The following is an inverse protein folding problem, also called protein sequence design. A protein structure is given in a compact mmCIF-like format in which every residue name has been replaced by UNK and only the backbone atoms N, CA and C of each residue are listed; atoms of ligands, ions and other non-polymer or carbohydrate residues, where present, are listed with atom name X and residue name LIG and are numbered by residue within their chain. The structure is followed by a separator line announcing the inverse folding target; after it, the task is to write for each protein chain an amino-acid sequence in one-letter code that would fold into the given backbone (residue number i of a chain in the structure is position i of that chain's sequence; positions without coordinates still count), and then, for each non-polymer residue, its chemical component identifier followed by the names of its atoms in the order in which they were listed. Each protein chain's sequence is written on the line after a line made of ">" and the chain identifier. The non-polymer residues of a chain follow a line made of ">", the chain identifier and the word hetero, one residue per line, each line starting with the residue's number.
data_IF_799714804277
#
_entry.id   IF_799714804277
#
_cell.length_a   1.000
_cell.length_b   1.000
_cell.length_c   1.000
_cell.angle_alpha   90.00
_cell.angle_beta   90.00
_cell.angle_gamma   90.00
#
_symmetry.space_group_name_H-M   'P 1'
#
loop_
_entity.id
_entity.type
_entity.pdbx_description
1 polymer ?
#
# COMPACT_ATOMS: atom_id res chain seq x y z
N UNK A 1 -1.35 -50.53 53.23
CA UNK A 1 -2.92 -49.57 53.72
C UNK A 1 -2.66 -48.65 53.29
N UNK A 2 -3.08 -47.81 51.92
CA UNK A 2 -3.92 -47.57 51.78
C UNK A 2 -4.78 -45.48 51.68
N UNK A 3 -4.10 -45.38 50.80
CA UNK A 3 -4.37 -43.36 50.61
C UNK A 3 -5.24 -43.21 49.78
N UNK A 4 -6.30 -42.65 50.21
CA UNK A 4 -7.58 -42.23 49.30
C UNK A 4 -7.29 -41.54 48.32
N UNK A 5 -6.84 -40.95 47.08
CA UNK A 5 -6.69 -39.92 46.72
C UNK A 5 -8.32 -39.38 46.30
N UNK A 6 -8.80 -38.24 46.56
CA UNK A 6 -10.07 -37.44 46.15
C UNK A 6 -9.82 -36.73 44.67
N UNK A 7 -10.63 -37.16 43.86
CA UNK A 7 -11.30 -36.61 42.56
C UNK A 7 -11.44 -35.23 42.52
N UNK A 8 -11.76 -33.84 42.31
CA UNK A 8 -12.15 -32.84 41.99
C UNK A 8 -13.09 -33.16 40.99
N UNK A 9 -14.19 -32.41 41.08
CA UNK A 9 -15.62 -32.23 40.25
C UNK A 9 -15.32 -31.78 38.88
N UNK A 10 -15.86 -32.34 37.81
CA UNK A 10 -16.36 -31.41 36.32
C UNK A 10 -17.18 -30.46 36.69
N UNK A 11 -16.95 -29.35 36.01
CA UNK A 11 -18.08 -28.15 36.41
C UNK A 11 -18.12 -27.29 34.77
N UNK A 12 -19.17 -28.01 33.83
CA UNK A 12 -19.43 -26.83 33.01
C UNK A 12 -21.10 -27.31 32.40
N UNK A 13 -21.91 -26.89 32.16
CA UNK A 13 -21.73 -25.79 31.08
C UNK A 13 -22.95 -24.55 31.99
N UNK A 14 -22.97 -23.24 31.43
CA UNK A 14 -23.70 -22.16 31.46
C UNK A 14 -24.57 -21.72 30.12
N UNK A 15 -25.21 -21.88 29.55
CA UNK A 15 -25.89 -21.59 28.49
C UNK A 15 -26.50 -20.33 28.71
N UNK A 16 -25.85 -19.02 28.25
CA UNK A 16 -26.96 -18.10 28.10
C UNK A 16 -27.33 -17.90 26.68
N UNK A 17 -28.44 -18.25 26.21
CA UNK A 17 -29.82 -17.71 24.80
C UNK A 17 -29.81 -16.18 25.69
N UNK A 18 -29.74 -15.48 24.57
CA UNK A 18 -30.06 -14.25 24.95
C UNK A 18 -30.88 -13.74 23.57
N UNK A 19 -32.20 -13.94 23.26
CA UNK A 19 -33.24 -13.73 22.48
C UNK A 19 -33.54 -12.26 22.83
N UNK A 20 -33.26 -11.43 21.50
CA UNK A 20 -34.29 -10.03 21.98
C UNK A 20 -35.12 -9.86 19.99
N UNK A 21 -36.44 -10.08 20.40
CA UNK A 21 -37.28 -9.98 19.68
C UNK A 21 -37.69 -8.69 19.02
N UNK A 22 -37.67 -8.52 17.88
CA UNK A 22 -38.84 -7.35 17.08
C UNK A 22 -37.95 -6.39 16.52
N UNK A 23 -38.18 -5.89 15.35
CA UNK A 23 -39.86 -5.65 14.19
C UNK A 23 -39.81 -6.01 12.98
N UNK A 24 -40.60 -6.87 12.38
CA UNK A 24 -40.82 -6.47 11.41
C UNK A 24 -41.30 -4.95 10.72
N UNK A 25 -40.98 -4.30 9.68
CA UNK A 25 -41.76 -3.55 8.72
C UNK A 25 -41.89 -3.65 7.09
N UNK A 26 -42.63 -4.43 6.85
CA UNK A 26 -42.58 -4.21 4.99
C UNK A 26 -42.95 -2.49 4.52
N UNK A 27 -41.97 -2.63 3.56
CA UNK A 27 -42.20 -1.77 2.28
C UNK A 27 -42.65 -2.77 1.07
N UNK A 28 -43.39 -3.16 0.76
CA UNK A 28 -44.24 -3.69 -0.53
C UNK A 28 -43.68 -2.93 -2.06
N UNK A 29 -43.72 -4.00 -2.95
CA UNK A 29 -43.53 -3.65 -3.78
C UNK A 29 -44.01 -2.20 -5.15
N UNK A 30 -43.16 -1.54 -5.72
CA UNK A 30 -44.40 -1.02 -7.06
C UNK A 30 -43.02 -1.56 -7.99
N UNK A 31 -43.53 -1.32 -8.86
CA UNK A 31 -43.60 -2.28 -10.39
C UNK A 31 -42.95 -0.95 -11.19
N UNK A 32 -41.66 -1.96 -12.05
CA UNK A 32 -41.83 -1.37 -13.42
C UNK A 32 -41.98 -0.51 -14.02
N UNK A 33 -41.52 0.21 -14.83
CA UNK A 33 -41.59 0.83 -16.44
C UNK A 33 -40.34 1.05 -16.82
N UNK A 34 -40.87 0.46 -18.29
CA UNK A 34 -39.46 0.47 -19.81
C UNK A 34 -40.12 1.83 -20.30
N UNK A 35 -39.00 2.37 -20.54
CA UNK A 35 -38.90 3.28 -21.74
C UNK A 35 -37.10 3.12 -22.55
N UNK A 36 -37.03 2.70 -23.78
CA UNK A 36 -36.18 2.73 -24.60
C UNK A 36 -36.72 3.88 -25.27
N UNK A 37 -35.65 4.77 -25.38
CA UNK A 37 -35.23 5.87 -26.57
C UNK A 37 -34.05 5.74 -27.34
N UNK A 38 -34.19 5.16 -28.71
CA UNK A 38 -33.94 5.08 -29.71
C UNK A 38 -33.35 6.87 -30.49
N UNK A 39 -32.08 7.15 -30.67
CA UNK A 39 -32.50 8.32 -31.69
C UNK A 39 -31.31 9.02 -31.60
N UNK A 40 -30.57 9.75 -32.06
CA UNK A 40 -29.96 10.63 -33.06
C UNK A 40 -29.45 11.54 -32.01
N UNK A 41 -27.66 11.72 -31.98
CA UNK A 41 -27.37 13.18 -32.75
C UNK A 41 -27.61 14.04 -31.91
N UNK A 42 -26.64 15.17 -31.06
CA UNK A 42 -25.97 16.32 -31.12
C UNK A 42 -24.60 16.54 -29.74
N UNK A 43 -23.45 16.26 -30.58
CA UNK A 43 -22.10 17.07 -29.90
C UNK A 43 -22.62 18.34 -29.61
N UNK A 44 -22.92 18.72 -28.43
CA UNK A 44 -22.95 19.81 -27.60
C UNK A 44 -21.97 20.11 -26.94
N UNK A 45 -21.26 21.35 -27.60
CA UNK A 45 -20.27 21.46 -27.02
C UNK A 45 -20.95 22.43 -25.63
N UNK A 46 -19.81 22.16 -24.93
CA UNK A 46 -20.13 22.80 -23.27
C UNK A 46 -20.01 24.07 -23.37
N UNK A 47 -20.85 25.22 -23.50
CA UNK A 47 -20.57 26.27 -23.46
C UNK A 47 -20.13 26.51 -21.90
N UNK A 48 -19.34 27.41 -21.40
CA UNK A 48 -19.16 27.63 -20.00
C UNK A 48 -20.23 28.43 -20.04
N UNK A 49 -21.30 28.73 -18.94
CA UNK A 49 -22.54 29.00 -18.15
C UNK A 49 -22.12 30.13 -17.63
N UNK A 50 -22.23 31.67 -17.58
CA UNK A 50 -21.91 32.83 -16.79
C UNK A 50 -22.89 32.52 -15.70
N UNK A 51 -22.50 32.86 -14.27
CA UNK A 51 -22.87 32.94 -13.35
C UNK A 51 -24.17 34.03 -13.46
N UNK A 52 -25.25 33.53 -12.56
CA UNK A 52 -26.42 34.15 -12.31
C UNK A 52 -26.43 34.87 -11.06
N UNK A 53 -26.10 36.18 -10.33
CA UNK A 53 -25.94 37.16 -9.24
C UNK A 53 -27.66 36.35 -8.58
N UNK A 54 -27.46 35.90 -7.42
CA UNK A 54 -29.28 35.58 -6.65
C UNK A 54 -28.90 36.37 -5.59
N UNK A 55 -29.55 37.38 -5.20
CA UNK A 55 -30.07 38.38 -4.28
C UNK A 55 -30.28 37.57 -3.05
N UNK A 56 -29.50 38.03 -1.84
CA UNK A 56 -29.28 37.48 -0.20
C UNK A 56 -30.63 37.23 0.29
N UNK A 57 -30.80 36.14 0.63
CA UNK A 57 -31.75 36.48 2.07
C UNK A 57 -31.24 35.72 3.28
N UNK A 58 -31.17 36.44 4.26
CA UNK A 58 -30.64 36.40 5.30
C UNK A 58 -31.20 35.02 6.45
N UNK A 59 -30.48 33.92 6.35
CA UNK A 59 -30.20 32.66 7.17
C UNK A 59 -28.90 32.38 7.65
N UNK A 60 -28.78 32.64 8.98
CA UNK A 60 -27.36 32.41 9.70
C UNK A 60 -26.98 30.84 9.41
N UNK A 61 -25.40 30.51 9.80
CA UNK A 61 -24.87 29.32 9.09
C UNK A 61 -24.86 28.82 7.76
N UNK A 62 -24.08 29.52 6.86
CA UNK A 62 -23.31 29.12 6.48
C UNK A 62 -21.95 29.64 5.88
N UNK A 63 -20.88 28.72 6.70
CA UNK A 63 -19.39 29.16 6.08
C UNK A 63 -19.15 28.75 5.04
N UNK A 64 -19.91 29.53 3.75
CA UNK A 64 -19.12 30.00 2.64
C UNK A 64 -17.92 30.58 2.27
N UNK A 65 -16.41 30.42 2.04
CA UNK A 65 -15.40 31.19 1.98
C UNK A 65 -15.58 31.16 0.70
N UNK A 66 -15.82 32.43 -0.34
CA UNK A 66 -15.64 33.04 -1.76
C UNK A 66 -14.18 32.74 -2.71
N UNK A 67 -14.36 31.70 -3.29
CA UNK A 67 -13.79 32.28 -4.73
C UNK A 67 -13.01 33.37 -4.96
N UNK A 68 -11.88 34.13 -4.64
CA UNK A 68 -11.19 34.70 -4.76
C UNK A 68 -10.07 34.54 -6.47
N UNK A 69 -11.47 35.25 -7.31
CA UNK A 69 -10.45 35.67 -8.82
C UNK A 69 -9.28 36.87 -8.66
N UNK A 70 -8.38 36.99 -8.95
CA UNK A 70 -7.23 37.55 -9.92
C UNK A 70 -7.57 38.98 -9.54
N UNK A 71 -6.37 39.63 -8.66
CA UNK A 71 -6.08 41.30 -9.11
C UNK A 71 -5.32 41.53 -8.02
N UNK A 72 -4.10 41.00 -8.50
CA UNK A 72 -2.80 41.37 -7.77
C UNK A 72 -1.44 40.61 -8.96
N UNK A 73 -1.39 41.35 -9.59
CA UNK A 73 0.02 42.03 -10.63
C UNK A 73 0.25 43.14 -10.60
N UNK A 74 0.86 43.59 -9.02
CA UNK A 74 1.49 44.51 -8.97
C UNK A 74 2.19 44.86 -7.29
N UNK A 75 3.14 43.50 -6.85
CA UNK A 75 3.32 44.28 -5.70
C UNK A 75 4.84 42.92 -5.02
N UNK A 76 5.69 43.20 -7.14
CA UNK A 76 6.78 43.30 -6.68
C UNK A 76 7.45 44.09 -5.47
N UNK A 77 8.03 44.16 -4.53
CA UNK A 77 9.09 44.41 -3.61
C UNK A 77 9.28 44.53 -2.46
N UNK A 78 10.46 43.72 -1.97
CA UNK A 78 10.96 44.03 -0.36
C UNK A 78 10.12 43.65 0.60
N UNK A 79 10.59 42.13 0.54
CA UNK A 79 10.06 41.43 2.36
C UNK A 79 11.01 40.50 1.92
N UNK A 80 12.43 41.01 1.78
CA UNK A 80 13.71 39.99 2.44
C UNK A 80 13.45 39.61 3.50
N UNK A 81 12.85 38.57 3.70
CA UNK A 81 12.20 38.06 5.12
C UNK A 81 13.23 36.14 4.90
N UNK A 82 14.56 36.39 4.74
CA UNK A 82 15.35 35.27 5.32
C UNK A 82 14.82 34.60 6.20
N UNK A 83 13.77 33.91 5.97
CA UNK A 83 13.70 32.82 7.15
C UNK A 83 15.06 32.36 7.27
N UNK A 84 15.93 32.27 8.26
CA UNK A 84 17.57 32.03 8.52
C UNK A 84 17.10 30.44 8.82
N UNK A 85 17.01 29.79 7.95
CA UNK A 85 17.16 27.63 8.26
C UNK A 85 18.15 28.07 9.06
N UNK A 86 18.49 28.49 10.22
CA UNK A 86 18.82 27.75 11.19
C UNK A 86 18.53 26.11 11.91
N UNK A 87 18.51 25.29 11.36
CA UNK A 87 18.50 24.25 11.20
C UNK A 87 20.29 23.54 11.69
N UNK A 88 20.65 24.06 12.35
CA UNK A 88 22.01 23.87 12.75
C UNK A 88 21.87 23.15 14.62
N UNK A 89 20.74 23.01 14.91
CA UNK A 89 20.66 21.65 16.24
C UNK A 89 20.80 20.24 15.65
N UNK A 90 22.00 20.05 14.54
CA UNK A 90 21.72 18.79 13.46
C UNK A 90 23.16 17.88 13.72
N UNK A 91 22.91 17.30 15.38
CA UNK A 91 24.68 16.66 15.63
C UNK A 91 24.23 15.78 16.46
N UNK A 92 22.98 15.62 17.28
CA UNK A 92 22.73 14.43 18.44
C UNK A 92 21.88 13.17 18.16
N UNK A 93 21.09 13.61 16.63
CA UNK A 93 20.18 12.61 16.47
C UNK A 93 20.08 12.06 14.27
N UNK A 94 21.27 11.80 13.91
CA UNK A 94 21.73 11.88 13.09
C UNK A 94 21.65 10.13 12.40
N UNK A 95 21.55 9.11 13.57
CA UNK A 95 21.22 7.98 13.34
C UNK A 95 19.92 7.45 13.42
N UNK A 96 18.73 8.32 13.96
CA UNK A 96 17.63 8.24 13.71
C UNK A 96 16.66 8.16 12.22
N UNK A 97 16.16 7.53 11.73
CA UNK A 97 15.67 7.65 10.56
C UNK A 97 14.43 8.07 10.79
N UNK A 98 13.87 8.80 9.79
CA UNK A 98 12.64 9.96 9.32
C UNK A 98 11.40 8.91 9.35
N UNK A 99 11.27 7.88 9.20
CA UNK A 99 10.53 6.60 9.32
C UNK A 99 10.28 6.25 11.06
N UNK A 100 11.22 6.18 11.44
CA UNK A 100 11.37 5.61 12.84
C UNK A 100 10.58 7.01 13.67
N UNK A 101 10.48 8.27 13.35
CA UNK A 101 10.31 9.08 13.89
C UNK A 101 9.02 9.33 13.68
N UNK A 102 8.23 9.65 12.64
CA UNK A 102 6.92 9.30 11.78
C UNK A 102 6.15 8.15 12.88
N UNK A 103 6.78 6.93 12.88
CA UNK A 103 6.18 5.88 13.18
C UNK A 103 6.03 5.62 14.76
N UNK A 104 6.75 6.62 15.85
CA UNK A 104 6.01 6.99 16.71
C UNK A 104 4.94 8.18 16.99
N UNK A 105 4.68 8.58 16.36
CA UNK A 105 4.37 9.81 16.21
C UNK A 105 2.68 9.44 15.63
N UNK A 106 3.08 8.53 14.56
CA UNK A 106 1.41 7.91 14.01
C UNK A 106 0.83 6.91 15.23
N UNK A 107 1.98 6.40 16.20
CA UNK A 107 1.33 5.50 17.24
C UNK A 107 0.80 6.31 18.38
N UNK A 108 1.04 7.51 18.28
CA UNK A 108 0.45 8.18 19.07
C UNK A 108 -1.03 9.00 19.08
N UNK A 109 -1.51 9.17 17.10
CA UNK A 109 -2.60 9.58 16.48
C UNK A 109 -3.31 8.02 16.41
N UNK A 110 -3.37 7.09 16.46
CA UNK A 110 -3.46 5.75 15.83
C UNK A 110 -3.73 4.77 16.61
N UNK A 111 -4.45 4.56 17.73
CA UNK A 111 -4.94 3.53 18.77
C UNK A 111 -5.69 2.49 18.16
N UNK A 112 -5.70 2.26 16.89
CA UNK A 112 -5.93 0.68 16.97
C UNK A 112 -5.66 -0.32 17.10
N UNK A 113 -5.90 -1.47 17.15
CA UNK A 113 -5.50 -2.85 17.61
C UNK A 113 -4.82 -3.13 16.56
N UNK A 114 -5.07 -3.29 15.09
CA UNK A 114 -4.63 -3.47 14.15
C UNK A 114 -3.13 -2.71 13.88
N UNK A 115 -3.07 -0.95 13.80
CA UNK A 115 -2.27 -0.64 13.97
C UNK A 115 -1.08 -0.76 14.98
N UNK A 116 -1.60 -1.18 16.16
CA UNK A 116 -0.62 -1.76 17.38
C UNK A 116 0.29 -3.19 17.19
N UNK A 117 -0.57 -3.98 16.11
CA UNK A 117 0.20 -5.01 15.76
C UNK A 117 1.23 -4.89 14.56
N UNK A 118 0.95 -3.73 14.04
CA UNK A 118 1.69 -3.23 13.22
C UNK A 118 3.55 -2.78 13.60
N UNK A 119 3.04 -1.64 14.72
CA UNK A 119 4.03 -1.36 14.91
C UNK A 119 5.22 -1.78 15.81
N UNK A 120 4.56 -2.67 16.86
CA UNK A 120 5.22 -3.80 17.41
C UNK A 120 6.48 -4.10 16.27
N UNK A 121 5.98 -5.27 15.28
CA UNK A 121 7.83 -5.45 14.41
C UNK A 121 8.08 -4.33 13.34
N UNK A 122 7.37 -3.41 13.39
CA UNK A 122 8.06 -2.49 12.33
C UNK A 122 9.27 -1.96 13.46
N UNK A 123 8.87 -1.48 14.49
CA UNK A 123 9.82 -1.05 15.56
C UNK A 123 10.92 -1.49 15.93
N UNK A 124 11.38 -2.67 15.45
CA UNK A 124 12.59 -3.21 15.54
C UNK A 124 13.45 -3.38 14.36
N UNK A 125 12.44 -3.12 13.12
CA UNK A 125 13.43 -3.22 11.58
C UNK A 125 13.89 -1.94 11.42
N UNK A 126 13.63 -0.53 12.00
CA UNK A 126 13.77 0.69 11.57
C UNK A 126 14.74 1.32 12.20
N UNK A 127 15.17 1.46 13.79
CA UNK A 127 15.51 2.26 14.78
C UNK A 127 16.61 3.05 14.26
N UNK A 128 17.50 2.56 13.22
CA UNK A 128 18.40 2.82 12.50
C UNK A 128 18.57 3.15 11.18
N UNK A 129 19.31 3.98 9.96
CA UNK A 129 19.22 3.68 8.66
C UNK A 129 20.03 2.13 8.08
N UNK A 130 20.47 2.35 8.34
CA UNK A 130 21.48 0.58 8.07
C UNK A 130 20.12 -0.75 8.79
N UNK A 131 19.49 -0.60 9.41
CA UNK A 131 18.65 -1.84 10.20
C UNK A 131 17.23 -1.40 8.95
N UNK A 132 16.59 -0.33 8.52
CA UNK A 132 16.04 0.09 7.84
C UNK A 132 16.29 -0.38 6.27
N UNK A 133 17.72 0.07 5.83
CA UNK A 133 17.95 -0.71 4.37
C UNK A 133 18.24 -2.14 4.51
N UNK A 134 18.51 -2.65 5.58
CA UNK A 134 18.37 -4.13 5.68
C UNK A 134 17.09 -4.95 5.57
N UNK A 135 16.24 -4.55 6.54
CA UNK A 135 15.20 -5.07 6.11
C UNK A 135 13.62 -4.46 5.43
N UNK A 136 14.28 -3.79 4.57
CA UNK A 136 13.72 -2.36 3.42
C UNK A 136 12.36 -3.59 3.16
N UNK A 137 12.47 -5.04 2.59
CA UNK A 137 11.71 -5.33 2.16
C UNK A 137 10.59 -5.90 2.99
N UNK A 138 10.78 -6.66 4.27
CA UNK A 138 10.23 -6.98 5.08
C UNK A 138 9.53 -5.90 5.94
N UNK A 139 9.81 -4.35 5.67
CA UNK A 139 9.37 -3.30 6.54
C UNK A 139 7.96 -3.07 5.33
N UNK A 140 8.03 -2.82 4.02
CA UNK A 140 7.20 -2.69 2.59
C UNK A 140 6.44 -3.71 2.77
N UNK A 141 6.67 -5.18 3.22
CA UNK A 141 5.90 -6.28 3.27
C UNK A 141 4.75 -6.01 4.73
N UNK A 142 5.21 -5.41 5.21
CA UNK A 142 4.80 -5.90 6.72
C UNK A 142 3.04 -4.17 6.63
N UNK A 143 3.78 -3.33 6.14
CA UNK A 143 2.97 -2.26 5.87
C UNK A 143 1.95 -2.06 4.99
N UNK A 144 2.19 -3.43 3.68
CA UNK A 144 1.28 -3.73 2.78
C UNK A 144 0.24 -4.60 3.00
N UNK A 145 0.71 -5.51 4.19
CA UNK A 145 -0.04 -6.86 4.80
C UNK A 145 -1.04 -5.93 5.83
N UNK A 146 -0.96 -4.96 6.65
CA UNK A 146 -1.38 -4.13 7.26
C UNK A 146 -2.78 -3.32 7.06
N UNK A 147 -2.10 -2.94 5.48
CA UNK A 147 -2.54 -1.97 4.87
C UNK A 147 -4.35 -2.02 4.52
N UNK A 148 -4.47 -2.81 4.37
CA UNK A 148 -6.41 -3.53 4.01
C UNK A 148 -6.38 -4.99 4.94
N UNK A 149 -7.67 -5.10 4.97
CA UNK A 149 -7.86 -6.29 5.95
C UNK A 149 -8.89 -7.28 4.68
N UNK A 150 -8.88 -8.12 4.95
CA UNK A 150 -9.20 -9.01 4.38
C UNK A 150 -11.04 -8.52 4.62
N UNK A 151 -12.05 -8.91 3.75
CA UNK A 151 -13.71 -8.21 3.85
C UNK A 151 -14.20 -9.92 5.30
N UNK A 152 -13.31 -11.13 4.83
CA UNK A 152 -14.12 -11.98 6.41
C UNK A 152 -13.41 -11.79 7.60
N UNK A 153 -12.41 -10.90 7.83
CA UNK A 153 -11.79 -11.11 9.26
C UNK A 153 -11.36 -9.55 9.03
N UNK A 154 -12.40 -8.67 9.03
CA UNK A 154 -11.89 -7.07 9.13
C UNK A 154 -11.28 -6.27 10.58
N UNK A 155 -10.09 -5.99 10.53
CA UNK A 155 -9.25 -5.89 11.59
C UNK A 155 -8.82 -6.91 12.15
N UNK A 156 -8.12 -7.45 11.04
CA UNK A 156 -6.85 -8.32 10.61
C UNK A 156 -6.04 -8.11 9.68
N UNK A 157 -4.62 -8.08 9.78
CA UNK A 157 -3.71 -8.21 8.47
C UNK A 157 -4.37 -8.86 7.41
N UNK A 158 -3.51 -8.88 6.34
CA UNK A 158 -3.57 -9.48 4.95
C UNK A 158 -2.82 -10.26 4.80
N UNK A 159 -3.17 -12.00 5.08
CA UNK A 159 -2.33 -13.01 4.58
C UNK A 159 -0.43 -12.32 4.33
N UNK A 160 0.27 -12.87 4.35
CA UNK A 160 1.41 -12.68 3.97
C UNK A 160 1.33 -13.46 2.49
N UNK A 161 1.45 -12.60 1.26
CA UNK A 161 1.50 -13.16 -0.16
C UNK A 161 0.25 -13.81 -0.70
N UNK A 162 -0.68 -12.83 -0.04
CA UNK A 162 -2.13 -13.01 -0.72
C UNK A 162 -2.23 -11.91 -1.75
N UNK A 163 -1.62 -10.76 -1.39
CA UNK A 163 -1.63 -9.52 -2.29
C UNK A 163 -0.52 -9.59 -3.28
N UNK A 164 0.44 -10.43 -2.95
CA UNK A 164 0.84 -10.80 -4.38
C UNK A 164 1.10 -11.71 -5.13
N UNK A 165 0.20 -12.45 -4.82
CA UNK A 165 -0.56 -13.69 -5.48
C UNK A 165 -1.27 -13.02 -6.87
N UNK A 166 -0.99 -13.12 -8.31
CA UNK A 166 -2.08 -13.03 -9.36
C UNK A 166 -2.76 -13.38 -9.26
N UNK A 167 -3.02 -14.90 -8.20
CA UNK A 167 -4.90 -14.84 -8.35
C UNK A 167 -5.73 -14.32 -6.86
N UNK A 168 -5.02 -13.42 -6.47
CA UNK A 168 -5.78 -12.62 -5.61
C UNK A 168 -7.43 -11.94 -6.40
N UNK A 169 -7.43 -11.56 -7.45
CA UNK A 169 -8.24 -11.38 -8.47
C UNK A 169 -10.23 -11.95 -7.31
N UNK A 170 -10.05 -13.00 -6.81
CA UNK A 170 -11.32 -13.70 -5.91
C UNK A 170 -10.95 -12.66 -4.48
N UNK A 171 -9.99 -12.55 -3.72
CA UNK A 171 -9.96 -11.97 -2.66
C UNK A 171 -10.63 -10.56 -2.28
N UNK A 172 -11.64 -10.35 -1.55
CA UNK A 172 -11.40 -9.22 -1.41
C UNK A 172 -11.24 -8.23 -0.33
N UNK A 173 -11.02 -7.05 -0.18
CA UNK A 173 -10.29 -6.32 0.73
C UNK A 173 -11.07 -5.07 1.32
N UNK A 174 -11.16 -4.71 2.48
CA UNK A 174 -11.39 -3.55 2.58
C UNK A 174 -10.89 -2.64 3.69
N UNK A 175 -11.00 -0.94 3.53
CA UNK A 175 -10.27 -0.03 4.28
C UNK A 175 -10.44 -0.26 5.63
N UNK A 176 -9.25 -0.14 6.46
CA UNK A 176 -9.65 -0.02 7.87
C UNK A 176 -8.99 0.92 8.65
N UNK A 177 -8.77 1.45 10.11
CA UNK A 177 -8.70 2.21 10.59
C UNK A 177 -7.16 2.52 10.46
N UNK A 178 -6.50 1.89 10.49
CA UNK A 178 -5.03 2.35 10.04
C UNK A 178 -4.46 2.88 8.85
N UNK A 179 -5.37 2.23 7.40
CA UNK A 179 -4.95 2.67 5.92
C UNK A 179 -4.79 3.80 5.78
N UNK A 180 -5.10 5.26 6.40
CA UNK A 180 -4.29 6.43 6.54
C UNK A 180 -3.24 6.50 6.62
N UNK A 181 -2.70 6.29 7.63
CA UNK A 181 -1.35 6.44 8.95
C UNK A 181 -0.35 5.25 7.81
N UNK A 182 -1.00 4.14 7.68
CA UNK A 182 0.24 3.13 6.91
C UNK A 182 0.57 4.10 5.31
N UNK A 183 -0.49 4.70 4.87
CA UNK A 183 0.01 4.90 3.38
C UNK A 183 0.66 6.31 3.64
N UNK A 184 0.73 7.45 4.83
CA UNK A 184 1.39 7.99 4.79
C UNK A 184 3.02 7.33 5.10
N UNK A 185 3.03 6.77 6.22
CA UNK A 185 4.59 5.67 6.71
C UNK A 185 4.90 5.45 5.48
N UNK A 186 4.04 4.69 3.84
CA UNK A 186 4.60 4.07 3.27
C UNK A 186 5.74 5.43 2.60
N UNK A 187 5.09 6.65 2.26
CA UNK A 187 5.28 7.87 1.95
C UNK A 187 7.12 8.16 2.15
N UNK A 188 6.83 8.21 3.64
CA UNK A 188 7.63 8.58 4.56
C UNK A 188 8.88 7.58 4.48
N UNK A 189 8.83 5.80 3.83
CA UNK A 189 9.62 5.05 4.06
C UNK A 189 9.99 5.41 2.06
N UNK A 190 9.71 5.78 1.59
CA UNK A 190 9.67 5.98 0.18
C UNK A 190 10.86 7.18 0.07
N UNK A 191 10.86 8.18 1.15
CA UNK A 191 11.56 9.22 1.44
C UNK A 191 13.06 8.76 1.67
N UNK A 192 13.09 7.45 2.68
CA UNK A 192 14.30 7.39 3.59
C UNK A 192 15.25 6.20 2.41
N UNK A 193 14.19 5.45 1.96
CA UNK A 193 14.74 4.31 0.75
C UNK A 193 15.63 5.01 -0.36
N UNK A 194 14.82 6.03 -0.81
CA UNK A 194 14.86 6.50 -2.20
C UNK A 194 14.95 5.19 -3.36
N UNK A 195 16.46 4.84 -4.00
CA UNK A 195 16.31 4.62 -5.22
C UNK A 195 16.02 2.62 -4.90
N UNK A 196 16.27 2.92 -2.84
CA UNK A 196 16.18 1.10 -2.54
C UNK A 196 14.65 0.55 -2.79
N UNK A 197 13.61 1.37 -3.05
CA UNK A 197 12.19 1.06 -3.40
C UNK A 197 11.92 0.71 -4.61
N UNK A 198 12.38 0.90 -5.49
CA UNK A 198 12.13 0.97 -6.82
C UNK A 198 11.92 -1.23 -7.21
N UNK A 199 12.55 -1.53 -6.21
CA UNK A 199 12.02 -3.41 -6.75
C UNK A 199 10.14 -3.43 -6.18
N UNK A 200 10.00 -2.70 -5.31
CA UNK A 200 9.05 -3.07 -4.53
C UNK A 200 7.44 -2.03 -5.01
N UNK A 201 7.94 -0.93 -5.73
CA UNK A 201 7.02 -0.27 -6.45
C UNK A 201 6.01 -0.81 -7.51
N UNK A 202 6.53 -1.41 -8.44
CA UNK A 202 5.65 -1.97 -9.58
C UNK A 202 5.11 -3.14 -9.46
N UNK A 203 6.19 -3.75 -8.18
CA UNK A 203 6.02 -5.49 -8.02
C UNK A 203 4.74 -5.88 -7.02
N UNK A 204 4.57 -4.81 -6.16
CA UNK A 204 4.11 -4.69 -5.02
C UNK A 204 2.98 -3.69 -4.39
N UNK A 205 3.88 -2.51 -4.53
CA UNK A 205 2.97 -1.18 -3.83
C UNK A 205 1.92 -0.50 -4.83
N UNK A 206 2.05 -0.57 -5.72
CA UNK A 206 1.30 -0.55 -6.68
C UNK A 206 0.17 -0.98 -7.23
N UNK A 207 0.24 -2.26 -7.50
CA UNK A 207 -1.16 -3.35 -7.63
C UNK A 207 -1.89 -3.29 -6.32
N UNK A 208 -1.69 -3.18 -5.12
CA UNK A 208 -1.94 -3.17 -3.63
C UNK A 208 -2.79 -1.63 -3.26
N UNK A 209 -2.32 -0.49 -3.98
CA UNK A 209 -2.90 0.56 -3.67
C UNK A 209 -4.23 0.70 -5.07
N UNK A 210 -3.52 0.62 -6.52
CA UNK A 210 -4.46 0.66 -7.25
C UNK A 210 -5.41 -0.35 -7.63
N UNK A 211 -4.99 -1.62 -7.69
CA UNK A 211 -6.07 -2.63 -7.55
C UNK A 211 -6.98 -2.96 -6.80
N UNK A 212 -6.40 -3.19 -5.43
CA UNK A 212 -6.93 -3.85 -4.19
C UNK A 212 -7.85 -2.65 -3.55
N UNK A 213 -7.32 -1.34 -3.04
CA UNK A 213 -7.54 -0.31 -2.26
C UNK A 213 -8.66 0.92 -3.55
N UNK A 214 -8.09 1.68 -4.63
CA UNK A 214 -8.60 2.22 -5.74
C UNK A 214 -9.64 1.67 -6.12
N UNK A 215 -9.63 0.22 -6.71
CA UNK A 215 -10.45 -0.50 -7.81
C UNK A 215 -10.75 -1.58 -6.99
N UNK A 216 -11.09 -1.58 -6.02
CA UNK A 216 -11.38 -3.36 -5.71
C UNK A 216 -12.22 -3.90 -6.54
N UNK A 217 -12.25 -5.77 -6.52
CA UNK A 217 -13.11 -6.16 -7.29
C UNK A 217 -14.63 -6.07 -7.31
N UNK A 218 -15.35 -6.21 -8.39
CA UNK A 218 -16.93 -5.51 -8.26
C UNK A 218 -17.34 -6.94 -7.24
N UNK A 219 -18.73 -6.90 -6.39
CA UNK A 219 -18.80 -7.74 -5.74
C UNK A 219 -19.80 -9.13 -6.67
N UNK A 220 -19.47 -10.22 -6.63
CA UNK A 220 -20.26 -11.41 -7.28
C UNK A 220 -21.86 -10.67 -8.00
N UNK A 221 -21.90 -10.91 -8.93
CA UNK A 221 -23.54 -10.42 -9.78
C UNK A 221 -24.15 -11.29 -8.66
N UNK A 222 -24.10 -12.07 -8.02
CA UNK A 222 -25.46 -13.26 -7.32
C UNK A 222 -25.29 -12.43 -5.89
N UNK A 223 -24.51 -11.46 -5.60
CA UNK A 223 -24.84 -11.15 -4.18
C UNK A 223 -25.55 -9.70 -4.07
N UNK A 224 -26.62 -8.91 -5.57
CA UNK A 224 -27.07 -7.96 -5.37
C UNK A 224 -26.50 -6.65 -4.10
N UNK A 225 -24.91 -7.06 -3.68
CA UNK A 225 -24.57 -5.76 -3.06
C UNK A 225 -23.94 -4.87 -4.19
N UNK A 226 -23.53 -3.07 -3.95
CA UNK A 226 -22.46 -2.24 -4.39
C UNK A 226 -21.73 -2.32 -3.99
N UNK A 227 -20.25 -1.91 -5.14
CA UNK A 227 -19.00 -1.34 -4.24
C UNK A 227 -19.73 -0.42 -3.07
N UNK A 228 -18.79 -0.26 -2.22
CA UNK A 228 -18.93 0.57 -0.74
C UNK A 228 -18.26 1.66 -1.77
N UNK A 229 -19.30 3.09 -1.61
CA UNK A 229 -18.31 4.09 -2.02
C UNK A 229 -17.17 4.24 -1.01
N UNK A 230 -15.91 4.75 -1.48
CA UNK A 230 -14.41 4.67 -0.78
C UNK A 230 -14.78 6.35 -0.10
N UNK A 231 -14.10 6.58 0.46
CA UNK A 231 -14.20 7.53 1.22
C UNK A 231 -13.20 8.71 0.67
N UNK A 232 -13.15 9.59 0.00
CA UNK A 232 -12.50 10.55 -0.41
C UNK A 232 -10.96 10.94 0.14
N UNK A 233 -10.90 11.17 1.66
CA UNK A 233 -10.09 11.02 2.29
C UNK A 233 -9.27 10.05 2.56
N UNK A 234 -9.43 8.64 1.52
CA UNK A 234 -8.39 7.73 1.69
C UNK A 234 -8.06 7.50 -0.26
N UNK A 235 -8.69 8.18 -0.66
CA UNK A 235 -8.11 8.37 -2.14
C UNK A 235 -7.43 9.56 -2.00
N UNK A 236 -7.46 10.94 -1.50
CA UNK A 236 -6.67 11.75 -1.43
C UNK A 236 -5.03 11.03 -0.74
N UNK A 237 -5.07 10.36 0.04
CA UNK A 237 -4.39 9.94 0.90
C UNK A 237 -3.25 8.81 0.03
N UNK A 238 -4.37 8.07 -0.28
CA UNK A 238 -3.60 7.16 -1.62
C UNK A 238 -2.81 7.98 -2.79
N UNK A 239 -3.36 9.17 -3.53
CA UNK A 239 -2.25 9.41 -4.30
C UNK A 239 -1.45 10.12 -3.90
N UNK A 240 -1.61 10.77 -2.74
CA UNK A 240 -0.23 11.75 -1.71
C UNK A 240 0.87 10.64 -2.00
N UNK A 241 0.60 9.61 -0.88
CA UNK A 241 1.11 8.19 -1.07
C UNK A 241 2.22 8.00 -2.31
N UNK A 242 1.08 7.81 -3.76
CA UNK A 242 1.65 7.32 -4.48
C UNK A 242 2.80 8.71 -5.34
N UNK A 243 2.29 9.74 -4.69
CA UNK A 243 3.04 10.56 -5.54
C UNK A 243 4.17 11.26 -5.23
N UNK A 244 4.38 10.67 -3.62
CA UNK A 244 5.92 10.66 -3.54
C UNK A 244 6.57 9.68 -3.55
N UNK A 245 6.12 8.17 -3.67
CA UNK A 245 6.93 7.33 -4.11
C UNK A 245 7.56 7.26 -5.28
N UNK A 246 6.18 7.62 -6.63
CA UNK A 246 6.67 7.80 -7.84
C UNK A 246 8.00 9.24 -7.85
N UNK A 247 7.87 10.17 -6.89
CA UNK A 247 8.66 11.37 -7.10
C UNK A 247 10.05 10.42 -6.66
N UNK A 248 10.16 9.80 -5.51
CA UNK A 248 11.55 9.26 -5.00
C UNK A 248 11.84 8.18 -6.30
N UNK A 249 11.02 6.98 -6.89
CA UNK A 249 11.60 6.22 -7.80
C UNK A 249 11.86 6.53 -9.10
N UNK A 250 11.74 7.87 -9.50
CA UNK A 250 11.63 9.11 -10.64
C UNK A 250 13.40 8.75 -11.18
N UNK A 251 13.93 8.31 -10.79
CA UNK A 251 16.09 8.63 -10.75
C UNK A 251 15.99 7.55 -11.62
N UNK A 252 15.35 6.25 -11.56
CA UNK A 252 15.07 5.45 -12.32
C UNK A 252 14.24 5.03 -13.18
N UNK A 253 12.80 5.64 -13.47
CA UNK A 253 12.05 5.78 -14.14
C UNK A 253 12.25 6.47 -15.67
N UNK A 254 12.94 8.20 -15.18
CA UNK A 254 13.46 8.45 -16.07
C UNK A 254 14.89 7.85 -16.93
N UNK A 255 14.81 6.87 -17.40
CA UNK A 255 16.43 6.05 -18.25
C UNK A 255 16.43 8.23 -19.04
N UNK A 256 18.07 7.85 -18.69
CA UNK A 256 18.71 9.17 -19.11
C UNK A 256 18.25 10.07 -20.75
N UNK A 257 16.73 10.38 -21.03
CA UNK A 257 16.41 10.50 -22.54
C UNK A 257 17.01 11.56 -22.61
N UNK A 258 18.28 12.01 -23.06
CA UNK A 258 18.88 12.64 -23.80
C UNK A 258 19.59 13.48 -22.60
N UNK A 259 20.30 13.05 -22.20
CA UNK A 259 22.18 13.57 -22.00
C UNK A 259 21.90 13.47 -23.40
N UNK A 260 21.58 14.50 -24.21
CA UNK A 260 22.18 14.97 -25.79
C UNK A 260 24.01 15.44 -25.17
N UNK A 261 24.38 14.45 -25.86
CA UNK A 261 25.64 14.81 -26.04
C UNK A 261 25.92 16.10 -26.70
N UNK A 262 25.94 17.05 -25.77
CA UNK A 262 26.43 18.80 -25.86
C UNK A 262 28.05 18.12 -26.63
N UNK A 263 27.95 17.36 -27.75
CA UNK A 263 29.11 17.66 -28.50
C UNK A 263 29.30 18.84 -28.63
N UNK A 264 30.45 19.58 -28.14
CA UNK A 264 30.85 20.54 -27.99
C UNK A 264 31.62 20.64 -29.51
N UNK A 265 30.94 21.21 -30.70
CA UNK A 265 31.26 22.00 -31.85
C UNK A 265 32.62 22.50 -31.46
N UNK A 266 33.89 22.31 -30.99
CA UNK A 266 35.23 22.48 -31.08
C UNK A 266 34.93 23.09 -32.33
N UNK A 267 34.91 24.41 -32.87
CA UNK A 267 35.27 25.20 -33.76
C UNK A 267 36.76 24.68 -34.34
N UNK A 268 37.09 23.63 -35.33
CA UNK A 268 37.91 24.00 -36.37
C UNK A 268 39.11 25.04 -35.87
N UNK A 269 40.48 24.62 -35.06
CA UNK A 269 41.34 25.28 -34.82
C UNK A 269 42.73 24.33 -35.51
N UNK A 270 42.26 24.41 -36.66
CA UNK A 270 43.65 23.10 -37.11
C UNK A 270 45.42 23.35 -36.75
N UNK A 271 45.69 21.85 -36.66
CA UNK A 271 47.25 21.47 -36.88
C UNK A 271 47.70 20.22 -37.09
N UNK A 272 48.16 20.06 -38.05
CA UNK A 272 48.27 18.74 -38.76
C UNK A 272 49.91 18.68 -37.85
N UNK A 273 49.91 17.08 -37.69
CA UNK A 273 50.86 16.60 -37.20
C UNK A 273 51.08 15.46 -37.14
N UNK A 274 51.96 14.58 -38.56
CA UNK A 274 51.50 13.08 -38.41
C UNK A 274 52.39 11.83 -37.51
N UNK A 275 52.19 11.05 -37.62
CA UNK A 275 52.90 10.09 -36.90
C UNK A 275 51.75 8.68 -36.40
N UNK A 276 51.84 7.88 -37.33
CA UNK A 276 52.15 6.40 -37.35
C UNK A 276 52.66 5.83 -36.04
N UNK A 277 52.14 4.75 -35.77
CA UNK A 277 52.67 3.25 -35.72
C UNK A 277 52.06 2.03 -34.94
N UNK A 278 51.34 1.26 -35.24
CA UNK A 278 51.37 -0.02 -35.15
C UNK A 278 51.49 -0.25 -33.31
N UNK A 279 50.90 -0.81 -32.78
CA UNK A 279 50.86 -2.22 -32.74
C UNK A 279 49.69 -3.48 -32.49
N UNK A 280 49.08 -4.21 -32.70
CA UNK A 280 48.47 -5.45 -32.47
C UNK A 280 48.69 -5.78 -30.93
N UNK A 281 48.07 -6.02 -30.44
CA UNK A 281 47.64 -7.56 -29.71
C UNK A 281 46.77 -7.77 -28.68
N UNK A 282 46.73 -8.80 -29.48
CA UNK A 282 45.36 -9.97 -29.17
C UNK A 282 45.33 -10.56 -27.80
N UNK A 283 44.28 -10.25 -26.84
CA UNK A 283 44.81 -11.57 -25.85
C UNK A 283 43.27 -11.80 -25.72
N UNK A 284 43.19 -13.22 -26.41
CA UNK A 284 42.21 -14.34 -26.07
C UNK A 284 42.62 -14.58 -25.11
N UNK A 285 41.47 -14.16 -24.12
CA UNK A 285 41.10 -15.07 -22.58
C UNK A 285 40.04 -16.17 -22.74
N UNK A 286 39.89 -17.38 -22.91
CA UNK A 286 39.49 -18.51 -22.78
C UNK A 286 39.75 -19.08 -21.44
N UNK A 287 38.87 -19.19 -20.61
CA UNK A 287 39.42 -20.32 -19.25
C UNK A 287 38.07 -21.03 -19.24
N UNK A 288 38.29 -22.16 -19.29
CA UNK A 288 37.88 -24.06 -19.59
C UNK A 288 37.86 -24.50 -18.40
N UNK A 289 36.53 -24.34 -18.06
CA UNK A 289 36.51 -26.13 -17.31
C UNK A 289 37.43 -26.43 -15.94
N UNK A 290 37.21 -26.54 -14.87
CA UNK A 290 36.90 -27.72 -13.51
C UNK A 290 35.14 -27.94 -12.98
N UNK A 291 34.47 -28.91 -13.05
CA UNK A 291 34.52 -30.01 -12.87
C UNK A 291 35.10 -31.13 -11.52
N UNK A 292 34.40 -31.30 -10.80
CA UNK A 292 35.13 -32.21 -10.05
C UNK A 292 34.09 -31.57 -8.69
N UNK A 293 33.05 -32.56 -8.20
CA UNK A 293 32.57 -33.71 -7.71
C UNK A 293 33.31 -34.57 -6.37
N UNK A 294 32.58 -34.26 -5.11
CA UNK A 294 32.60 -35.39 -3.82
C UNK A 294 31.24 -35.15 -3.51
N UNK A 295 30.62 -35.77 -3.29
CA UNK A 295 30.22 -37.22 -2.42
C UNK A 295 30.53 -37.14 -1.25
N UNK A 296 29.11 -36.70 -0.49
CA UNK A 296 29.32 -37.47 0.80
C UNK A 296 27.97 -37.72 1.22
N UNK A 297 27.74 -39.14 1.71
CA UNK A 297 27.12 -40.27 1.80
C UNK A 297 26.57 -40.49 2.97
N UNK A 298 25.09 -40.45 3.42
CA UNK A 298 24.89 -41.58 4.30
C UNK A 298 24.44 -40.87 5.27
N UNK A 299 23.27 -40.67 5.98
CA UNK A 299 22.94 -40.88 7.52
C UNK A 299 21.18 -41.12 6.91
N UNK A 300 20.81 -42.24 7.82
CA UNK A 300 20.09 -43.15 8.08
C UNK A 300 18.87 -42.90 8.89
N UNK A 301 17.83 -42.65 8.79
CA UNK A 301 17.03 -42.87 9.91
C UNK A 301 15.37 -43.18 8.80
N UNK A 302 15.19 -44.17 9.16
CA UNK A 302 13.90 -44.81 8.71
C UNK A 302 12.44 -44.27 9.88
N UNK A 303 11.59 -43.70 9.48
CA UNK A 303 10.58 -43.44 10.57
C UNK A 303 9.22 -43.97 9.81
N UNK A 304 8.80 -45.17 9.72
CA UNK A 304 8.04 -45.74 9.31
C UNK A 304 6.46 -45.59 10.41
N UNK A 305 5.55 -44.84 10.35
CA UNK A 305 4.56 -44.40 11.34
C UNK A 305 3.39 -44.62 10.27
N UNK A 306 2.78 -46.41 9.80
CA UNK A 306 1.63 -46.73 9.84
C UNK A 306 0.70 -46.59 10.78
N UNK A 307 -0.39 -45.65 10.47
CA UNK A 307 -1.66 -44.98 10.90
C UNK A 307 -2.61 -45.53 10.26
N UNK A 308 -3.33 -46.72 10.18
CA UNK A 308 -4.63 -46.84 9.75
C UNK A 308 -5.81 -46.25 10.84
N UNK A 309 -6.66 -45.27 10.52
CA UNK A 309 -7.84 -45.09 11.17
C UNK A 309 -9.03 -45.29 10.34
N UNK A 310 -9.45 -46.48 10.08
CA UNK A 310 -11.09 -46.49 9.95
C UNK A 310 -12.19 -45.47 10.95
N UNK A 311 -12.77 -44.67 10.54
CA UNK A 311 -14.11 -44.50 11.38
C UNK A 311 -15.31 -43.98 10.37
N UNK A 312 -15.87 -45.35 10.51
CA UNK A 312 -17.33 -45.30 9.70
C UNK A 312 -18.82 -44.74 10.81
N UNK A 313 -18.78 -43.19 10.45
CA UNK A 313 -20.23 -43.07 11.18
C UNK A 313 -21.47 -42.53 10.44
N UNK A 314 -21.60 -43.51 10.23
CA UNK A 314 -23.97 -43.63 9.76
C UNK A 314 -24.42 -43.00 11.18
N UNK A 315 -24.71 -41.47 10.55
CA UNK A 315 -25.83 -41.24 11.96
C UNK A 315 -27.16 -40.63 10.56
N UNK A 316 -27.76 -41.34 10.18
CA UNK A 316 -29.49 -40.88 9.80
C UNK A 316 -30.34 -40.92 11.27
N UNK A 317 -30.78 -39.43 11.10
CA UNK A 317 -31.79 -39.10 12.06
C UNK A 317 -32.79 -38.35 11.61
N UNK A 318 -33.61 -38.51 10.93
CA UNK A 318 -35.14 -38.62 10.91
C UNK A 318 -36.35 -38.51 11.90
N UNK A 319 -36.39 -37.39 12.47
CA UNK A 319 -37.66 -37.65 13.45
C UNK A 319 -38.63 -36.29 13.13
N UNK A 320 -39.50 -35.85 12.24
CA UNK A 320 -40.91 -35.68 13.05
C UNK A 320 -41.03 -35.26 14.03
#
# INVERSE_FOLDING_TARGET
>A
SGQKKRNPAAGSPGSREERVHGSDAAIAAAASSVTRRDGKGKRRRVCGVGGKKGTGGSEKFAVIRPDRKDDDAKRARDSGEETSDDDDDDDLDRSSTAFAAELDLTRDRNVSEIYTHFHRPAWGLCRSLPELLHHSSSLVDLILGHLLSPEDAPGTASPPGLWKSKKSGTARFVVNAATSDLLHLLAVLARDLRGEIHPHVHSCIVPRIVDDLLNPPPPPADSGRQAPPLDVGIVEAAFRCLSYVFRYDSRLLAPATGAGEDKDEEKSGGRKKNGKKKEKKKSKITNKAKNEEKDNKKGKAKGKGKGKGKGKGKGKGKGK
#
